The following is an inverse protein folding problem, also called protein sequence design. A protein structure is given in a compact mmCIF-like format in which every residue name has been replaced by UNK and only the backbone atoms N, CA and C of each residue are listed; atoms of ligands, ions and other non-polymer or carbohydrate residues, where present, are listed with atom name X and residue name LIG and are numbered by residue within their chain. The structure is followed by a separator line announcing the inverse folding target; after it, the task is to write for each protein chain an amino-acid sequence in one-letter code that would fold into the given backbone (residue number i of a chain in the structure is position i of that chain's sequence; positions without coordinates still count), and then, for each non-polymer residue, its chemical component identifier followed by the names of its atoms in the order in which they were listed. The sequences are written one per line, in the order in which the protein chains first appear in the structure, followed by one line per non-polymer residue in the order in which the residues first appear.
data_IF_188974431458
#
_entry.id   IF_188974431458
#
_cell.length_a   1.000
_cell.length_b   1.000
_cell.length_c   1.000
_cell.angle_alpha   90.00
_cell.angle_beta   90.00
_cell.angle_gamma   90.00
#
_symmetry.space_group_name_H-M   'P 1'
#
loop_
_entity.id
_entity.type
_entity.pdbx_description
1 polymer ?
#
# COMPACT_ATOMS: atom_id res chain seq x y z
N UNK A 1 -11.15 12.70 -4.76
CA UNK A 1 -10.45 12.91 -5.83
C UNK A 1 -8.75 13.39 -5.76
N UNK A 2 -8.58 13.06 -6.77
CA UNK A 2 -7.08 13.59 -7.15
C UNK A 2 -5.81 14.34 -6.47
N UNK A 3 -6.83 15.34 -5.69
CA UNK A 3 -6.14 16.14 -4.84
C UNK A 3 -6.36 15.89 -3.75
N UNK A 4 -7.08 15.12 -3.33
CA UNK A 4 -7.27 14.68 -2.01
C UNK A 4 -6.39 13.26 -1.84
N UNK A 5 -6.15 12.46 -2.71
CA UNK A 5 -5.30 11.50 -2.48
C UNK A 5 -3.62 11.99 -2.25
N UNK A 6 -3.26 11.66 -0.39
CA UNK A 6 -2.02 11.83 -0.05
C UNK A 6 -0.95 10.71 0.39
N UNK A 7 -1.65 9.42 -0.78
CA UNK A 7 -1.11 8.38 -0.77
C UNK A 7 -0.13 8.40 -1.74
N UNK A 8 1.66 8.44 -1.48
CA UNK A 8 2.42 8.60 -2.64
C UNK A 8 2.80 7.49 -3.10
N UNK A 9 1.83 5.98 -3.29
CA UNK A 9 2.44 5.09 -3.58
C UNK A 9 1.31 4.69 -4.89
N UNK A 10 -0.11 5.63 -4.60
CA UNK A 10 -0.71 5.59 -5.94
C UNK A 10 -0.57 6.63 -7.26
N UNK A 11 -1.03 6.35 -8.03
CA UNK A 11 -1.25 7.48 -9.20
C UNK A 11 -2.58 7.76 -8.87
N UNK A 12 -2.83 9.37 -7.92
CA UNK A 12 -4.33 9.70 -8.36
C UNK A 12 -5.17 10.25 -9.52
N UNK A 13 -4.37 10.07 -10.47
CA UNK A 13 -5.15 10.67 -12.05
C UNK A 13 -5.06 9.10 -12.50
N UNK A 14 -5.00 7.97 -11.83
CA UNK A 14 -4.66 6.57 -12.59
C UNK A 14 -5.18 5.79 -12.06
N UNK A 15 -5.42 5.74 -10.93
CA UNK A 15 -6.15 4.48 -9.79
C UNK A 15 -5.11 3.54 -10.03
N UNK A 16 -3.84 3.83 -10.24
CA UNK A 16 -2.79 2.56 -10.39
C UNK A 16 -1.54 2.97 -9.64
N UNK A 17 -0.91 1.93 -8.96
CA UNK A 17 0.39 2.35 -8.22
C UNK A 17 1.43 2.68 -9.03
N UNK A 18 2.17 3.72 -8.85
CA UNK A 18 3.33 4.16 -9.35
C UNK A 18 4.33 2.63 -10.04
N UNK A 19 5.32 3.10 -10.60
CA UNK A 19 6.24 1.89 -11.45
C UNK A 19 7.32 1.78 -10.31
N UNK A 20 7.53 0.48 -10.21
CA UNK A 20 8.42 0.13 -9.05
C UNK A 20 7.91 -0.48 -7.83
N UNK A 21 6.52 0.39 -7.65
CA UNK A 21 5.95 -0.29 -6.63
C UNK A 21 5.28 -1.17 -6.27
N UNK A 22 4.87 -2.24 -5.72
CA UNK A 22 4.12 -3.55 -5.46
C UNK A 22 2.76 -3.00 -4.38
N UNK A 23 2.52 -2.05 -3.83
CA UNK A 23 1.53 -1.53 -2.76
C UNK A 23 1.19 0.11 -2.76
N UNK A 24 -0.10 0.28 -2.28
CA UNK A 24 -0.36 1.34 -1.71
C UNK A 24 -1.05 1.59 -0.69
N UNK A 25 -1.95 -0.11 -0.07
CA UNK A 25 -2.78 0.55 1.04
C UNK A 25 -2.72 -0.77 1.59
N UNK A 26 -2.96 -0.93 2.55
CA UNK A 26 -3.49 -2.61 3.71
C UNK A 26 -2.33 -2.93 4.63
N UNK A 27 -2.30 -3.65 5.36
CA UNK A 27 -1.83 -4.05 6.90
C UNK A 27 -0.70 -4.51 6.22
N UNK A 28 -0.48 -5.49 5.22
CA UNK A 28 0.84 -5.98 5.10
C UNK A 28 1.84 -4.81 4.14
N UNK A 29 1.32 -3.68 3.82
CA UNK A 29 2.39 -2.42 2.81
C UNK A 29 3.15 -1.76 3.33
N UNK A 30 3.85 -1.53 3.37
CA UNK A 30 5.08 -1.00 3.93
C UNK A 30 6.30 0.10 3.06
N UNK A 31 6.06 0.95 2.34
CA UNK A 31 7.01 2.18 1.96
C UNK A 31 6.53 1.93 0.75
N UNK A 32 5.16 1.67 0.26
CA UNK A 32 5.18 0.96 -1.40
C UNK A 32 5.56 -0.57 -1.85
N UNK A 33 6.13 -1.17 -0.85
CA UNK A 33 6.44 -2.81 -0.63
C UNK A 33 5.94 -3.75 -0.09
N UNK A 34 5.42 -4.77 -0.47
CA UNK A 34 4.79 -5.99 0.17
C UNK A 34 5.88 -6.32 1.53
N UNK A 35 5.19 -6.28 2.80
CA UNK A 35 6.07 -6.68 3.86
C UNK A 35 6.63 -7.90 3.42
N UNK A 36 8.00 -8.05 3.93
CA UNK A 36 9.03 -9.49 3.77
C UNK A 36 7.87 -10.71 4.23
N UNK A 37 8.21 -11.90 3.50
CA UNK A 37 7.46 -13.15 3.87
C UNK A 37 7.73 -13.61 5.51
N UNK A 38 6.53 -13.66 6.33
CA UNK A 38 6.74 -14.39 7.11
C UNK A 38 6.18 -13.26 8.61
N UNK A 39 6.12 -12.05 7.80
CA UNK A 39 5.40 -10.97 9.00
C UNK A 39 4.27 -10.53 9.12
N UNK A 40 3.62 -10.86 10.28
CA UNK A 40 2.28 -11.07 10.77
C UNK A 40 1.53 -9.83 10.32
N UNK A 41 0.63 -9.67 9.46
CA UNK A 41 -0.03 -7.74 8.99
C UNK A 41 -1.17 -7.85 10.40
N UNK A 42 -1.65 -8.97 10.42
CA UNK A 42 -2.32 -9.07 11.49
C UNK A 42 -2.79 -10.09 12.45
N UNK A 43 -3.07 -9.73 14.09
CA UNK A 43 -2.98 -10.61 14.72
C UNK A 43 -4.29 -11.70 14.70
N UNK A 44 -3.86 -12.87 15.10
CA UNK A 44 -5.21 -13.45 15.62
C UNK A 44 -6.36 -12.81 16.65
N UNK A 45 -7.48 -12.69 16.23
CA UNK A 45 -8.62 -12.44 17.16
C UNK A 45 -9.31 -13.63 18.45
N UNK A 46 -8.88 -13.36 19.85
CA UNK A 46 -9.21 -14.23 21.07
C UNK A 46 -10.79 -14.79 20.48
#
# INVERSE_FOLDING_TARGET
TPKECTNKCCDARTCKIKAGFQCALGECCEKCQLKKPGVVCRAAKD
#
